data_IF_039554044217
#
_entry.id   IF_039554044217
#
_cell.length_a   1.000
_cell.length_b   1.000
_cell.length_c   1.000
_cell.angle_alpha   90.00
_cell.angle_beta   90.00
_cell.angle_gamma   90.00
#
_symmetry.space_group_name_H-M   'P 1'
#
loop_
_entity.id
_entity.type
_entity.pdbx_description
1 polymer ?
#
# COMPACT_ATOMS: atom_id res chain seq x y z
N UNK A 1 13.29 13.20 17.49
CA UNK A 1 12.44 11.68 17.37
C UNK A 1 13.58 10.75 17.45
N UNK A 2 13.45 9.83 18.02
CA UNK A 2 15.17 8.94 18.31
C UNK A 2 15.38 8.11 17.17
N UNK A 3 16.14 7.94 16.11
CA UNK A 3 16.61 7.12 14.78
C UNK A 3 15.57 5.27 14.88
N UNK A 4 15.84 4.90 16.54
CA UNK A 4 15.29 3.60 16.98
C UNK A 4 13.87 3.12 16.62
N UNK A 5 12.93 4.53 17.23
CA UNK A 5 11.76 5.20 17.31
C UNK A 5 11.28 4.95 15.67
N UNK A 6 12.21 5.71 14.62
CA UNK A 6 11.58 5.68 13.14
C UNK A 6 11.86 4.83 12.04
N UNK A 7 13.18 3.73 12.61
CA UNK A 7 13.17 2.20 12.32
C UNK A 7 12.17 1.25 12.07
N UNK A 8 11.61 1.31 14.16
CA UNK A 8 10.47 0.89 14.30
C UNK A 8 8.96 0.48 13.12
N UNK A 9 9.05 2.04 13.40
CA UNK A 9 7.93 2.85 12.06
C UNK A 9 8.02 2.24 11.22
N UNK A 10 9.17 2.37 10.34
CA UNK A 10 9.00 1.51 9.29
C UNK A 10 9.46 0.12 8.82
N UNK A 11 9.77 -0.76 9.66
CA UNK A 11 9.55 -2.01 9.62
C UNK A 11 7.90 -2.23 10.06
N UNK A 12 7.58 -1.76 11.18
CA UNK A 12 5.69 -1.74 11.19
C UNK A 12 4.78 -2.15 10.20
N UNK A 13 5.45 -0.78 9.57
CA UNK A 13 4.81 0.28 9.00
C UNK A 13 5.06 -1.15 7.19
N UNK A 14 5.84 -1.48 6.67
CA UNK A 14 6.13 -2.59 5.90
C UNK A 14 5.61 -3.93 5.96
N UNK A 15 5.49 -4.13 7.22
CA UNK A 15 4.66 -5.61 7.91
C UNK A 15 3.07 -5.61 7.49
N UNK A 16 3.09 -4.45 8.05
CA UNK A 16 1.54 -3.86 7.65
C UNK A 16 0.83 -4.36 6.14
N UNK A 17 1.86 -3.50 5.20
CA UNK A 17 1.80 -3.41 4.13
C UNK A 17 1.64 -4.88 3.11
N UNK A 18 2.92 -5.53 3.58
CA UNK A 18 2.76 -7.01 3.30
C UNK A 18 1.81 -7.66 3.73
N UNK A 19 1.73 -7.92 4.96
CA UNK A 19 0.39 -9.06 5.33
C UNK A 19 -0.64 -8.38 4.32
N UNK A 20 -1.21 -7.20 4.68
CA UNK A 20 -2.38 -7.01 3.47
C UNK A 20 -2.66 -7.40 2.46
N UNK A 21 -1.23 -6.81 2.02
CA UNK A 21 -1.66 -7.47 0.09
C UNK A 21 -1.26 -9.13 0.07
N UNK A 22 -0.76 -9.96 1.01
CA UNK A 22 -0.72 -11.25 1.11
C UNK A 22 -2.77 -11.76 1.19
N UNK A 23 -2.94 -10.89 2.11
CA UNK A 23 -4.96 -10.98 2.70
C UNK A 23 -5.22 -10.90 1.63
N UNK A 24 -5.20 -9.68 1.31
CA UNK A 24 -5.85 -9.52 -0.49
C UNK A 24 -5.83 -10.61 -1.58
N UNK A 25 -4.62 -10.86 -1.53
CA UNK A 25 -4.85 -11.88 -2.71
C UNK A 25 -5.20 -13.50 -2.38
N UNK A 26 -4.76 -13.95 -1.30
CA UNK A 26 -5.17 -14.94 -0.28
C UNK A 26 -6.69 -15.44 -0.41
N UNK A 27 -7.28 -14.42 -0.32
CA UNK A 27 -8.74 -14.59 -0.05
C UNK A 27 -9.98 -13.76 -0.84
N UNK A 28 -8.73 -13.25 -2.12
CA UNK A 28 -9.88 -12.56 -3.18
C UNK A 28 -10.96 -13.46 -3.65
N UNK A 29 -12.15 -12.95 -3.49
CA UNK A 29 -13.36 -13.79 -3.99
C UNK A 29 -14.13 -14.49 -3.03
N UNK A 30 -13.01 -14.80 -1.74
CA UNK A 30 -14.01 -15.22 -0.55
C UNK A 30 -14.40 -14.67 0.82
N UNK A 31 -13.74 -13.20 0.24
CA UNK A 31 -14.52 -12.16 1.17
C UNK A 31 -15.79 -11.36 0.65
N UNK A 32 -16.49 -11.17 2.05
CA UNK A 32 -17.61 -10.61 1.84
C UNK A 32 -17.32 -8.97 1.12
N UNK A 33 -18.21 -8.12 0.22
CA UNK A 33 -17.97 -7.01 0.02
C UNK A 33 -17.56 -5.99 0.89
N UNK A 34 -17.98 -6.24 2.26
CA UNK A 34 -17.17 -5.34 3.28
C UNK A 34 -15.69 -6.21 3.57
N UNK A 35 -15.68 -6.91 3.63
CA UNK A 35 -14.30 -7.76 4.51
C UNK A 35 -13.22 -7.24 2.97
N UNK A 36 -13.85 -7.24 1.83
CA UNK A 36 -12.96 -6.51 0.61
C UNK A 36 -12.45 -5.04 0.85
N UNK A 37 -13.26 -4.29 1.29
CA UNK A 37 -13.41 -2.80 0.98
C UNK A 37 -12.66 -2.65 2.61
N UNK A 38 -12.25 -3.48 3.54
CA UNK A 38 -11.68 -3.13 4.71
C UNK A 38 -9.77 -3.60 4.49
N UNK A 39 -9.86 -4.80 3.85
CA UNK A 39 -8.80 -5.27 3.24
C UNK A 39 -7.94 -3.92 2.30
N UNK A 40 -8.89 -3.56 1.59
CA UNK A 40 -8.61 -2.51 0.50
C UNK A 40 -8.52 -1.42 1.30
N UNK A 41 -8.73 -0.80 2.14
CA UNK A 41 -8.77 0.24 2.76
C UNK A 41 -7.47 0.49 3.86
N UNK A 42 -7.14 -0.63 4.41
CA UNK A 42 -5.87 -0.85 4.96
C UNK A 42 -4.68 -1.29 4.44
N UNK A 43 -4.85 -1.79 3.66
CA UNK A 43 -3.86 -1.79 2.69
C UNK A 43 -3.28 -0.23 2.15
N UNK A 44 -4.26 0.32 1.73
CA UNK A 44 -4.08 1.95 1.15
C UNK A 44 -3.66 2.25 2.56
N UNK A 45 -4.27 2.50 3.52
CA UNK A 45 -3.52 3.05 5.01
C UNK A 45 -1.81 2.99 4.99
N UNK A 46 -1.60 1.69 4.78
CA UNK A 46 -0.68 0.91 5.18
C UNK A 46 0.62 1.69 4.27
N UNK A 47 -0.22 1.70 2.88
CA UNK A 47 0.97 1.99 2.01
C UNK A 47 1.08 3.50 2.24
N UNK A 48 0.45 4.22 2.42
CA UNK A 48 0.45 5.88 2.66
C UNK A 48 1.77 5.88 4.15
N UNK A 49 1.70 5.04 5.12
CA UNK A 49 2.48 5.16 6.30
C UNK A 49 3.89 5.09 5.39
N UNK A 50 3.92 4.03 4.64
CA UNK A 50 5.42 3.79 3.86
C UNK A 50 5.54 4.63 3.12
N UNK A 51 4.96 5.60 2.55
CA UNK A 51 5.09 6.75 1.73
C UNK A 51 5.69 8.16 2.56
N UNK A 52 5.06 8.20 3.94
CA UNK A 52 4.89 9.29 4.85
C UNK A 52 6.15 9.00 5.19
N UNK A 53 6.30 7.74 5.36
CA UNK A 53 8.13 7.36 6.40
C UNK A 53 9.12 7.02 5.15
N UNK A 54 9.04 7.79 4.14
CA UNK A 54 10.15 7.78 3.21
C UNK A 54 10.40 6.64 2.40
N UNK A 55 9.88 5.08 2.26
CA UNK A 55 10.15 3.72 2.09
C UNK A 55 8.89 3.74 1.05
N UNK A 56 8.32 4.87 0.20
CA UNK A 56 7.32 4.48 -0.99
C UNK A 56 7.82 3.97 -2.02
N UNK A 57 9.24 3.51 -2.24
CA UNK A 57 9.88 2.34 -3.72
C UNK A 57 9.75 0.82 -2.77
N UNK A 58 10.11 0.76 -1.59
CA UNK A 58 10.19 -0.32 -1.32
C UNK A 58 8.22 -1.20 -0.75
N UNK A 59 7.39 -0.05 -0.67
CA UNK A 59 6.47 -0.75 -0.46
C UNK A 59 5.93 -0.58 -1.77
N UNK A 60 5.98 0.24 -3.32
CA UNK A 60 5.75 -0.45 -4.47
C UNK A 60 6.21 -1.56 -4.80
N UNK A 61 7.51 -2.11 -4.64
CA UNK A 61 8.14 -2.91 -4.90
C UNK A 61 7.34 -4.34 -4.00
N UNK A 62 6.58 -3.99 -2.72
CA UNK A 62 5.82 -4.95 -2.19
C UNK A 62 4.95 -5.35 -2.94
N UNK A 63 4.13 -4.34 -3.26
CA UNK A 63 2.76 -4.42 -4.04
C UNK A 63 2.87 -5.66 -5.34
N UNK A 64 3.54 -4.97 -5.64
CA UNK A 64 4.51 -5.42 -6.86
C UNK A 64 4.38 -6.90 -7.14
N UNK A 65 5.17 -7.36 -5.93
CA UNK A 65 5.31 -8.80 -6.01
C UNK A 65 3.92 -9.43 -5.11
N UNK A 66 2.54 -9.02 -4.85
CA UNK A 66 1.70 -9.30 -4.54
C UNK A 66 0.85 -9.49 -5.84
N UNK A 67 1.20 -8.88 -7.12
CA UNK A 67 0.56 -8.51 -8.44
C UNK A 67 -0.44 -7.38 -8.15
N UNK A 68 -0.30 -6.45 -7.29
CA UNK A 68 -0.85 -4.99 -7.02
C UNK A 68 -0.64 -3.80 -7.82
N UNK A 69 -1.06 -3.75 -8.73
CA UNK A 69 -0.39 -2.49 -9.30
C UNK A 69 -0.18 -1.11 -8.46
N UNK A 70 0.57 -0.29 -8.02
CA UNK A 70 0.58 0.87 -7.48
C UNK A 70 -0.19 1.61 -8.29
N UNK A 71 -1.71 2.51 -7.73
CA UNK A 71 -2.49 3.47 -8.09
C UNK A 71 -1.64 3.98 -8.80
N UNK A 72 -1.37 4.01 -10.08
CA UNK A 72 -1.19 5.61 -10.68
C UNK A 72 -2.21 6.63 -10.07
N UNK A 73 -1.64 7.24 -9.20
CA UNK A 73 -2.14 8.81 -9.40
C UNK A 73 -1.87 9.46 -10.80
N UNK A 74 -3.15 9.98 -11.22
CA UNK A 74 -2.92 10.32 -13.10
C UNK A 74 -2.13 11.37 -12.71
N UNK A 75 -0.85 11.36 -13.40
CA UNK A 75 -0.34 12.60 -14.26
C UNK A 75 -0.92 12.80 -15.28
N UNK A 76 -1.93 12.13 -15.99
CA UNK A 76 -2.39 12.27 -17.05
C UNK A 76 -4.11 13.19 -17.01
N UNK A 77 -3.76 14.69 -16.51
CA UNK A 77 -4.53 15.43 -17.27
C UNK A 77 -4.41 16.78 -16.97
N UNK A 78 -2.80 16.94 -17.72
CA UNK A 78 -2.91 18.09 -18.13
C UNK A 78 -2.69 18.51 -19.49
N UNK A 79 -4.13 18.93 -20.01
CA UNK A 79 -3.98 19.41 -21.12
C UNK A 79 -3.97 19.49 -22.54
N UNK A 80 -4.82 18.34 -23.06
CA UNK A 80 -5.30 18.03 -24.21
C UNK A 80 -5.93 20.03 -24.87
N UNK A 81 -5.42 20.46 -26.06
CA UNK A 81 -5.35 21.90 -26.01
C UNK A 81 -6.34 21.76 -27.36
N UNK A 82 -7.66 22.42 -26.86
CA UNK A 82 -8.44 22.61 -28.28
C UNK A 82 -7.95 23.59 -28.94
#
# INVERSE_FOLDING_TARGET
MSVITQRAQIELAVERLSRFAELQRTYAGQLNEIGERLVQSSLFTAYCDCRALGVGKRADQILANHGIAPVEHGRDREREPA
#
